data_IF_039905730377
#
_entry.id   IF_039905730377
#
_cell.length_a   1.000
_cell.length_b   1.000
_cell.length_c   1.000
_cell.angle_alpha   90.00
_cell.angle_beta   90.00
_cell.angle_gamma   90.00
#
_symmetry.space_group_name_H-M   'P 1'
#
loop_
_entity.id
_entity.type
_entity.pdbx_description
1 polymer ?
#
# COMPACT_ATOMS: atom_id res chain seq x y z
N UNK A 1 -27.57 -33.96 2.80
CA UNK A 1 -27.79 -32.92 2.74
C UNK A 1 -29.51 -32.70 2.34
N UNK A 2 -30.27 -32.28 3.04
CA UNK A 2 -31.59 -32.20 2.39
C UNK A 2 -31.50 -31.42 1.51
N UNK A 3 -33.27 -31.75 0.85
CA UNK A 3 -33.04 -30.74 -0.57
C UNK A 3 -33.35 -29.25 -0.57
N UNK A 4 -33.58 -28.60 0.63
CA UNK A 4 -34.16 -27.47 0.69
C UNK A 4 -32.84 -26.91 1.10
N UNK A 5 -31.81 -27.23 1.76
CA UNK A 5 -29.86 -26.93 1.57
C UNK A 5 -29.16 -27.04 0.37
N UNK A 6 -29.40 -28.19 -0.81
CA UNK A 6 -28.86 -27.84 -2.09
C UNK A 6 -29.90 -26.71 -2.45
N UNK A 7 -31.19 -26.78 -2.82
CA UNK A 7 -31.27 -25.46 -3.52
C UNK A 7 -31.36 -24.16 -3.08
N UNK A 8 -30.66 -24.35 -2.04
CA UNK A 8 -30.36 -22.65 -1.13
C UNK A 8 -28.90 -22.39 -1.77
N UNK A 9 -27.57 -23.46 -1.42
CA UNK A 9 -26.74 -23.34 -2.29
C UNK A 9 -26.04 -22.99 -3.90
N UNK A 10 -27.60 -23.93 -4.39
CA UNK A 10 -27.62 -23.34 -6.06
C UNK A 10 -27.84 -21.97 -6.15
N UNK A 11 -28.91 -21.73 -5.29
CA UNK A 11 -29.31 -20.06 -5.72
C UNK A 11 -28.83 -19.04 -4.89
N UNK A 12 -27.48 -19.59 -4.38
CA UNK A 12 -26.31 -18.52 -3.65
C UNK A 12 -27.23 -18.10 -2.58
N UNK A 13 -28.14 -18.61 -2.73
CA UNK A 13 -28.95 -18.25 -0.46
C UNK A 13 -27.88 -18.83 0.97
N UNK A 14 -27.29 -19.73 0.24
CA UNK A 14 -26.56 -20.24 1.86
C UNK A 14 -25.08 -20.94 1.00
N UNK A 15 -24.00 -21.03 2.20
CA UNK A 15 -23.01 -21.06 1.63
C UNK A 15 -22.67 -23.02 1.82
N UNK A 16 -21.61 -22.71 1.03
CA UNK A 16 -20.93 -24.52 1.57
C UNK A 16 -19.92 -24.40 2.69
N UNK A 17 -20.58 -25.27 3.86
CA UNK A 17 -20.08 -24.71 4.89
C UNK A 17 -18.80 -26.07 4.91
N UNK A 18 -18.00 -26.91 5.87
CA UNK A 18 -17.84 -27.30 5.88
C UNK A 18 -17.79 -29.16 5.68
N UNK A 19 -18.83 -29.03 6.88
CA UNK A 19 -20.11 -30.26 6.82
C UNK A 19 -20.63 -30.50 5.83
N UNK A 20 -20.89 -29.52 5.02
CA UNK A 20 -21.79 -29.73 3.29
C UNK A 20 -20.58 -30.22 2.94
N UNK A 21 -19.21 -29.70 2.23
CA UNK A 21 -18.37 -30.19 1.35
C UNK A 21 -17.65 -31.13 2.13
N UNK A 22 -17.89 -31.54 3.27
CA UNK A 22 -17.47 -33.90 3.52
C UNK A 22 -18.58 -34.15 3.24
N UNK A 23 -19.58 -34.32 3.25
CA UNK A 23 -21.00 -34.72 2.81
C UNK A 23 -21.11 -34.60 0.81
N UNK A 24 -20.86 -33.87 0.48
CA UNK A 24 -20.71 -33.67 -1.20
C UNK A 24 -19.70 -34.48 -1.49
N UNK A 25 -18.16 -34.79 -0.79
CA UNK A 25 -17.11 -35.32 -1.17
C UNK A 25 -17.43 -36.96 -0.94
N UNK A 26 -18.37 -37.49 0.20
CA UNK A 26 -19.43 -39.03 -0.36
C UNK A 26 -19.83 -39.08 -1.20
N UNK A 27 -20.41 -37.99 -1.87
CA UNK A 27 -21.59 -38.88 -2.80
C UNK A 27 -20.71 -37.80 -4.33
N UNK A 28 -19.94 -37.34 -4.16
CA UNK A 28 -19.49 -37.19 -5.95
C UNK A 28 -17.82 -37.61 -5.88
N UNK A 29 -17.41 -38.01 -4.78
CA UNK A 29 -15.78 -38.54 -5.07
C UNK A 29 -15.18 -37.33 -5.10
N UNK A 30 -15.21 -35.99 -4.99
CA UNK A 30 -14.35 -34.92 -5.46
C UNK A 30 -13.95 -34.67 -3.36
N UNK A 31 -12.64 -34.57 -3.62
CA UNK A 31 -12.37 -34.03 -2.15
C UNK A 31 -13.05 -32.65 -1.27
N UNK A 32 -13.60 -32.57 0.04
CA UNK A 32 -14.14 -31.83 0.80
C UNK A 32 -13.53 -30.17 0.39
N UNK A 33 -11.93 -30.48 0.37
CA UNK A 33 -11.24 -29.26 0.19
C UNK A 33 -11.81 -28.49 -1.23
N UNK A 34 -11.93 -29.28 -2.66
CA UNK A 34 -12.29 -28.66 -3.66
C UNK A 34 -13.55 -27.80 -3.59
N UNK A 35 -14.46 -28.28 -2.68
CA UNK A 35 -16.07 -27.61 -2.51
C UNK A 35 -15.66 -26.17 -1.55
N UNK A 36 -14.61 -26.51 -0.24
CA UNK A 36 -14.66 -25.30 0.55
C UNK A 36 -13.86 -24.55 -0.24
N UNK A 37 -12.87 -24.24 -1.49
CA UNK A 37 -12.30 -23.77 -2.66
C UNK A 37 -12.89 -23.46 -3.56
N UNK A 38 -13.96 -23.73 -3.77
CA UNK A 38 -15.14 -23.16 -4.91
C UNK A 38 -16.02 -22.07 -4.06
N UNK A 39 -16.65 -22.59 -2.96
CA UNK A 39 -17.01 -21.40 -2.01
C UNK A 39 -16.11 -20.46 -2.04
N UNK A 40 -15.23 -20.05 -1.61
CA UNK A 40 -14.12 -19.22 -1.12
C UNK A 40 -13.90 -18.51 -2.14
N UNK A 41 -13.83 -18.79 -3.16
CA UNK A 41 -13.46 -18.44 -4.69
C UNK A 41 -15.09 -17.51 -4.78
N UNK A 42 -15.88 -18.00 -4.84
CA UNK A 42 -17.04 -17.23 -5.39
C UNK A 42 -17.22 -16.42 -4.41
N UNK A 43 -17.14 -16.60 -3.06
CA UNK A 43 -17.39 -15.56 -1.91
C UNK A 43 -16.09 -14.15 -2.18
N UNK A 44 -15.02 -14.82 -2.36
CA UNK A 44 -13.51 -13.33 -3.24
C UNK A 44 -14.45 -12.35 -4.04
N UNK A 45 -14.90 -13.35 -5.34
CA UNK A 45 -15.60 -12.51 -6.64
C UNK A 45 -16.68 -12.15 -6.16
N UNK A 46 -17.99 -12.28 -5.28
CA UNK A 46 -18.75 -11.62 -4.95
C UNK A 46 -18.04 -9.99 -4.03
N UNK A 47 -17.24 -10.01 -3.10
CA UNK A 47 -16.64 -8.48 -2.66
C UNK A 47 -15.87 -8.24 -3.70
N UNK A 48 -14.96 -8.59 -4.33
CA UNK A 48 -14.45 -7.66 -5.81
C UNK A 48 -15.65 -6.78 -5.93
N UNK A 49 -16.89 -7.55 -6.45
CA UNK A 49 -17.80 -7.25 -7.40
C UNK A 49 -18.29 -5.47 -6.28
N UNK A 50 -18.28 -5.89 -5.26
CA UNK A 50 -18.79 -4.67 -4.35
C UNK A 50 -17.78 -3.60 -4.45
N UNK A 51 -16.26 -4.00 -4.10
CA UNK A 51 -15.26 -3.23 -4.27
C UNK A 51 -14.97 -2.28 -5.07
N UNK A 52 -15.33 -3.10 -6.50
CA UNK A 52 -15.27 -1.96 -7.51
C UNK A 52 -16.24 -0.52 -7.65
N UNK A 53 -17.53 -0.80 -6.44
CA UNK A 53 -18.04 0.36 -6.34
C UNK A 53 -17.54 1.60 -5.12
N UNK A 54 -16.75 0.60 -4.40
CA UNK A 54 -15.62 1.78 -3.52
C UNK A 54 -14.71 2.13 -3.98
N UNK A 55 -13.96 1.52 -5.11
CA UNK A 55 -12.98 1.96 -5.97
C UNK A 55 -13.41 3.23 -6.81
N UNK A 56 -14.87 3.21 -7.59
CA UNK A 56 -15.25 4.61 -8.32
C UNK A 56 -15.66 5.69 -7.06
N UNK A 57 -16.10 5.56 -6.13
CA UNK A 57 -15.78 6.63 -4.88
C UNK A 57 -14.81 7.12 -4.70
N UNK A 58 -13.74 6.36 -4.63
CA UNK A 58 -12.15 6.82 -4.52
C UNK A 58 -11.38 7.29 -5.54
N UNK A 59 -12.01 7.59 -6.43
CA UNK A 59 -11.15 8.16 -8.00
C UNK A 59 -11.16 9.44 -7.51
N UNK A 60 -11.93 10.67 -7.04
CA UNK A 60 -12.04 11.75 -6.67
C UNK A 60 -10.68 11.84 -5.84
N UNK A 61 -9.98 11.01 -5.11
CA UNK A 61 -8.52 11.61 -4.19
C UNK A 61 -7.46 11.79 -5.38
N UNK A 62 -8.04 10.88 -6.54
CA UNK A 62 -6.72 10.93 -7.61
C UNK A 62 -6.25 12.43 -8.23
N UNK A 63 -6.83 13.89 -7.46
CA UNK A 63 -6.90 14.98 -8.02
C UNK A 63 -5.80 15.73 -7.36
N UNK A 64 -5.63 15.55 -6.12
CA UNK A 64 -4.67 15.99 -5.05
C UNK A 64 -3.33 14.87 -5.23
N UNK A 65 -3.30 14.00 -5.51
CA UNK A 65 -2.40 12.87 -5.79
C UNK A 65 -1.38 12.84 -6.79
N UNK A 66 -0.33 13.27 -6.89
CA UNK A 66 0.68 13.47 -8.02
C UNK A 66 0.68 11.94 -8.75
N UNK A 67 -0.25 10.83 -9.32
CA UNK A 67 0.04 10.04 -9.90
C UNK A 67 1.06 9.06 -11.02
N UNK A 68 0.42 10.72 -11.87
CA UNK A 68 1.65 10.63 -13.41
C UNK A 68 3.16 11.03 -12.97
N UNK A 69 3.35 12.04 -11.73
CA UNK A 69 4.77 12.04 -11.29
C UNK A 69 5.45 10.82 -10.60
N UNK A 70 4.38 10.12 -9.89
CA UNK A 70 4.93 9.08 -9.10
C UNK A 70 5.40 7.66 -10.38
N UNK A 71 4.99 7.71 -11.37
CA UNK A 71 4.48 6.60 -12.00
C UNK A 71 6.04 7.33 -13.17
N UNK A 72 5.68 8.27 -13.73
CA UNK A 72 7.41 8.76 -14.29
C UNK A 72 8.41 8.41 -13.64
N UNK A 73 8.52 9.00 -12.31
CA UNK A 73 9.34 8.65 -11.30
C UNK A 73 10.14 7.09 -10.83
N UNK A 74 9.38 6.18 -11.72
CA UNK A 74 9.40 4.69 -11.59
C UNK A 74 9.22 3.86 -10.24
N UNK A 75 8.13 4.80 -9.34
CA UNK A 75 8.33 4.21 -8.17
C UNK A 75 7.69 3.60 -7.69
N UNK A 76 7.94 2.41 -6.70
CA UNK A 76 7.60 1.06 -6.89
C UNK A 76 5.94 0.66 -6.20
N UNK A 77 5.68 -0.21 -6.91
CA UNK A 77 3.85 -0.18 -7.22
C UNK A 77 3.10 0.24 -8.04
N UNK A 78 4.02 1.81 -8.53
CA UNK A 78 3.19 3.09 -9.31
C UNK A 78 3.24 2.22 -10.37
N UNK A 79 2.35 1.61 -11.68
CA UNK A 79 2.49 1.30 -12.88
C UNK A 79 2.01 2.63 -13.63
N UNK A 80 2.40 2.88 -14.85
CA UNK A 80 2.14 3.71 -16.28
C UNK A 80 0.62 3.21 -16.47
N UNK A 81 -0.53 3.80 -16.20
CA UNK A 81 -2.16 3.41 -16.77
C UNK A 81 -2.91 4.88 -17.01
N UNK A 82 -3.76 5.14 -17.74
CA UNK A 82 -4.47 5.97 -17.70
C UNK A 82 -6.08 5.73 -17.00
N UNK A 83 -6.19 4.17 -17.00
CA UNK A 83 -7.55 3.57 -15.92
C UNK A 83 -7.33 4.52 -14.57
N UNK A 84 -8.69 5.04 -14.41
CA UNK A 84 -8.22 5.54 -12.88
C UNK A 84 -9.13 4.87 -11.87
N UNK A 85 -9.16 3.43 -11.69
CA UNK A 85 -9.65 1.96 -10.91
C UNK A 85 -8.32 1.36 -11.24
N UNK A 86 -7.47 1.30 -11.78
CA UNK A 86 -6.09 0.95 -12.09
C UNK A 86 -5.14 2.16 -11.04
N UNK A 87 -5.12 3.09 -10.88
CA UNK A 87 -4.78 3.91 -10.44
C UNK A 87 -5.04 4.12 -8.58
N UNK A 88 -6.38 3.75 -8.61
CA UNK A 88 -7.00 4.03 -6.80
C UNK A 88 -6.33 2.51 -6.65
N UNK A 89 -6.27 1.38 -7.00
CA UNK A 89 -5.70 0.16 -7.07
C UNK A 89 -4.29 0.23 -6.27
N UNK A 90 -3.12 0.65 -7.78
CA UNK A 90 -1.98 0.61 -7.08
C UNK A 90 -1.46 1.38 -6.02
N UNK A 91 -2.54 2.89 -6.07
CA UNK A 91 -2.53 3.86 -4.61
C UNK A 91 -2.75 3.16 -3.08
N UNK A 92 -3.47 1.99 -3.35
CA UNK A 92 -4.03 1.32 -2.05
C UNK A 92 -2.98 0.50 -1.75
N UNK A 93 -2.01 0.28 -2.61
CA UNK A 93 -1.48 -1.17 -2.36
C UNK A 93 0.18 -0.51 -1.70
N UNK A 94 0.38 0.91 -2.59
CA UNK A 94 1.47 1.75 -2.50
C UNK A 94 1.52 2.28 -0.55
N UNK A 95 0.21 2.53 -0.12
CA UNK A 95 0.35 3.52 1.04
C UNK A 95 -0.38 2.12 1.53
N UNK A 96 -0.29 1.15 1.49
CA UNK A 96 -0.40 -0.11 2.34
C UNK A 96 -2.28 0.14 2.98
N UNK A 97 -2.91 0.23 2.46
CA UNK A 97 -4.80 0.93 2.93
C UNK A 97 -5.60 0.15 2.06
N UNK A 98 -6.43 -0.02 3.10
CA UNK A 98 -8.23 -0.57 2.76
C UNK A 98 -8.55 0.26 1.38
N UNK A 99 -8.52 1.57 2.22
CA UNK A 99 -9.15 2.42 1.30
C UNK A 99 -8.70 4.00 1.22
N UNK A 100 -8.18 4.72 0.25
CA UNK A 100 -8.06 5.91 -0.05
C UNK A 100 -8.57 6.89 0.92
N UNK A 101 -10.02 6.86 1.88
CA UNK A 101 -10.54 7.25 2.15
C UNK A 101 -9.67 7.70 3.80
N UNK A 102 -8.64 7.15 4.04
CA UNK A 102 -8.08 7.29 4.84
C UNK A 102 -7.93 8.90 5.82
N UNK A 103 -8.73 9.08 6.89
CA UNK A 103 -8.46 10.27 7.79
C UNK A 103 -7.22 10.18 8.48
N UNK A 104 -6.19 10.69 7.98
CA UNK A 104 -4.72 10.36 8.15
C UNK A 104 -4.50 11.69 9.62
N UNK A 105 -4.64 10.43 11.14
CA UNK A 105 -3.90 10.91 12.04
C UNK A 105 -2.29 11.41 11.61
N UNK A 106 -2.12 10.60 10.39
CA UNK A 106 -0.81 10.73 9.44
C UNK A 106 -0.35 12.13 8.97
N UNK A 107 -1.43 12.31 8.80
CA UNK A 107 -1.78 14.01 7.42
C UNK A 107 -1.32 14.89 8.89
N UNK A 108 -1.95 14.77 10.22
CA UNK A 108 -1.71 15.61 11.37
C UNK A 108 -0.49 15.43 11.93
N UNK A 109 0.00 14.45 11.78
CA UNK A 109 1.45 14.58 12.86
C UNK A 109 2.62 14.54 11.77
N UNK A 110 2.54 15.19 10.01
CA UNK A 110 3.46 15.83 9.67
C UNK A 110 3.96 17.44 9.77
N UNK A 111 4.02 17.68 11.27
CA UNK A 111 4.55 19.09 11.27
C UNK A 111 5.61 19.05 11.00
N UNK A 112 5.49 18.71 9.52
CA UNK A 112 6.98 19.62 8.51
C UNK A 112 6.54 21.41 8.85
N UNK A 113 7.91 22.08 9.29
CA UNK A 113 7.98 22.99 8.92
C UNK A 113 7.32 23.77 7.62
N UNK A 114 6.16 24.12 7.80
CA UNK A 114 5.44 24.61 6.33
C UNK A 114 6.14 25.74 5.80
N UNK A 115 7.02 25.71 4.45
CA UNK A 115 7.15 26.86 3.78
C UNK A 115 6.22 27.68 3.48
N UNK A 116 6.51 28.82 3.52
CA UNK A 116 5.31 30.02 2.87
C UNK A 116 5.08 29.82 1.52
N UNK A 117 5.67 28.66 0.84
CA UNK A 117 4.66 28.67 -0.17
C UNK A 117 3.79 28.46 -1.03
N UNK A 118 2.92 29.33 -1.64
CA UNK A 118 1.49 28.90 -2.35
C UNK A 118 1.35 27.60 -2.93
N UNK A 119 2.46 26.53 -3.76
CA UNK A 119 2.52 25.41 -4.16
C UNK A 119 2.49 24.07 -3.00
N UNK A 120 2.30 24.19 -2.12
CA UNK A 120 2.52 23.06 -1.05
C UNK A 120 1.15 22.13 -1.30
N UNK A 121 1.63 21.14 -1.30
CA UNK A 121 0.83 19.97 -1.42
C UNK A 121 0.99 18.90 0.00
N UNK A 122 0.10 18.93 0.61
CA UNK A 122 0.53 17.68 1.81
C UNK A 122 0.11 16.48 1.06
N UNK A 123 -0.75 16.05 0.32
CA UNK A 123 -0.40 14.69 -0.55
C UNK A 123 0.34 14.21 -1.01
N UNK A 124 1.34 15.05 -1.91
CA UNK A 124 2.50 15.23 -2.28
C UNK A 124 3.44 14.39 -1.60
N UNK A 125 3.77 15.92 -0.59
CA UNK A 125 4.61 15.44 1.06
C UNK A 125 4.03 13.78 1.34
N UNK A 126 3.32 13.48 1.74
CA UNK A 126 2.62 12.35 2.28
C UNK A 126 2.93 11.24 0.62
N UNK A 127 2.85 11.25 -0.25
CA UNK A 127 3.44 9.99 -1.00
C UNK A 127 5.00 9.86 -1.10
N UNK A 128 6.04 11.29 -1.00
CA UNK A 128 7.29 11.44 -0.80
C UNK A 128 7.51 10.32 0.86
N UNK A 129 7.10 10.68 1.65
CA UNK A 129 7.34 10.11 2.96
C UNK A 129 7.43 8.66 2.90
N UNK A 130 5.95 8.15 2.32
CA UNK A 130 5.81 6.81 1.77
C UNK A 130 6.70 6.02 1.30
N UNK A 131 7.11 6.80 -0.02
CA UNK A 131 8.10 6.27 -0.71
C UNK A 131 9.49 5.99 -0.10
N UNK A 132 10.11 7.23 0.94
CA UNK A 132 11.18 7.35 1.92
C UNK A 132 10.89 6.13 2.50
N UNK A 133 9.75 5.73 3.27
CA UNK A 133 9.68 4.40 4.28
C UNK A 133 9.56 3.12 2.98
N UNK A 134 9.45 2.78 2.28
CA UNK A 134 9.12 1.62 1.45
C UNK A 134 10.40 1.79 1.16
N UNK A 135 11.70 2.60 0.96
CA UNK A 135 12.67 2.67 0.12
C UNK A 135 13.72 2.17 1.43
N UNK A 136 13.60 2.73 2.51
CA UNK A 136 14.32 2.38 3.42
C UNK A 136 14.11 0.91 4.13
N UNK A 137 12.87 0.40 4.17
CA UNK A 137 12.71 -0.79 4.58
C UNK A 137 13.33 -1.93 3.21
N UNK A 138 13.73 -1.77 2.17
CA UNK A 138 14.57 -2.49 1.95
C UNK A 138 15.89 -2.06 1.71
N UNK A 139 17.06 -1.56 3.06
CA UNK A 139 18.10 -1.42 3.15
C UNK A 139 18.15 -2.09 4.43
N UNK A 140 19.10 -2.66 4.47
CA UNK A 140 19.68 -3.10 5.76
C UNK A 140 20.71 -2.11 6.16
N UNK A 141 20.48 -1.48 7.97
CA UNK A 141 21.40 -0.60 8.47
C UNK A 141 21.69 -1.12 9.72
N UNK A 142 23.21 -1.00 10.06
CA UNK A 142 23.52 -1.20 11.31
C UNK A 142 22.66 -0.42 12.16
N UNK A 143 22.42 -0.70 13.40
CA UNK A 143 22.05 -0.54 14.63
C UNK A 143 22.38 0.97 14.96
N UNK A 144 21.04 2.05 15.46
CA UNK A 144 21.47 3.71 15.35
C UNK A 144 22.37 3.78 16.26
N UNK A 145 23.25 4.94 16.36
CA UNK A 145 24.28 4.78 16.68
C UNK A 145 24.16 6.27 16.91
N UNK A 146 23.81 6.87 18.19
CA UNK A 146 23.59 8.41 18.89
C UNK A 146 24.62 9.50 18.28
N UNK A 147 26.13 8.98 19.04
CA UNK A 147 27.24 9.54 19.12
C UNK A 147 27.59 9.48 17.86
N UNK A 148 27.84 8.35 16.86
CA UNK A 148 28.51 8.72 15.89
C UNK A 148 27.77 9.36 14.80
N UNK A 149 26.35 9.83 15.31
CA UNK A 149 25.08 10.89 14.53
C UNK A 149 25.33 11.85 14.81
N UNK A 150 26.12 12.06 16.21
CA UNK A 150 26.39 13.73 16.12
C UNK A 150 28.00 14.13 15.64
N UNK A 151 28.66 13.17 15.02
CA UNK A 151 30.06 13.68 14.70
C UNK A 151 29.72 13.65 13.31
N UNK A 152 29.21 12.68 13.01
CA UNK A 152 28.87 12.96 11.14
C UNK A 152 27.81 14.08 10.88
N UNK A 153 27.37 14.34 11.78
CA UNK A 153 26.29 15.65 11.46
C UNK A 153 27.30 16.90 11.28
N UNK A 154 28.57 16.94 12.21
CA UNK A 154 29.23 18.03 12.12
C UNK A 154 29.85 18.04 10.59
N UNK A 155 30.28 16.88 9.92
CA UNK A 155 30.94 16.51 8.88
C UNK A 155 29.67 17.05 7.66
N UNK A 156 28.64 16.40 7.70
CA UNK A 156 27.45 17.15 7.13
C UNK A 156 27.55 18.65 6.85
N UNK A 157 26.95 19.29 8.00
CA UNK A 157 27.11 20.92 8.10
C UNK A 157 28.14 21.15 7.04
N UNK A 158 29.23 20.79 7.18
CA UNK A 158 30.43 21.49 6.33
C UNK A 158 30.26 20.74 4.66
N UNK A 159 29.93 19.95 4.16
CA UNK A 159 29.24 19.29 3.21
C UNK A 159 28.22 20.57 2.63
N UNK A 160 27.17 20.96 3.49
CA UNK A 160 26.10 21.99 3.10
C UNK A 160 26.56 23.10 2.42
N UNK A 161 27.69 23.83 2.97
CA UNK A 161 28.45 24.75 2.33
C UNK A 161 28.43 24.70 0.98
N UNK A 162 28.61 23.60 0.30
CA UNK A 162 29.01 23.18 -1.17
C UNK A 162 28.03 22.89 -2.04
N UNK A 163 28.11 22.64 -3.44
CA UNK A 163 26.41 22.46 -3.81
C UNK A 163 26.52 21.29 -3.54
N UNK A 164 25.22 20.58 -3.30
CA UNK A 164 24.00 20.34 -2.78
C UNK A 164 24.06 18.13 -3.27
N UNK A 165 24.07 18.58 -4.72
CA UNK A 165 23.85 17.79 -5.69
C UNK A 165 24.91 16.30 -5.53
N UNK A 166 26.32 17.03 -5.99
CA UNK A 166 27.28 16.24 -5.47
C UNK A 166 27.72 15.56 -4.48
N UNK A 167 27.28 16.28 -3.21
CA UNK A 167 27.84 15.78 -1.88
C UNK A 167 26.45 14.89 -1.56
N UNK A 168 25.51 14.35 -2.25
CA UNK A 168 24.65 13.78 -1.93
C UNK A 168 24.62 12.25 -1.29
N UNK A 169 25.27 11.55 -1.91
CA UNK A 169 25.85 10.30 -1.76
C UNK A 169 26.87 10.07 -0.53
N UNK A 170 27.97 10.96 -0.22
CA UNK A 170 28.22 10.87 0.50
C UNK A 170 27.67 11.56 1.94
N UNK A 171 27.03 12.23 2.21
CA UNK A 171 25.46 12.46 3.01
C UNK A 171 24.92 10.79 3.35
N UNK A 172 24.14 10.66 2.11
CA UNK A 172 23.61 9.33 2.26
C UNK A 172 24.93 8.50 3.12
N UNK A 173 25.88 7.94 2.51
CA UNK A 173 26.95 6.72 3.15
C UNK A 173 27.10 7.70 5.13
N UNK A 174 27.29 8.60 4.93
CA UNK A 174 27.53 9.17 6.69
C UNK A 174 26.49 9.34 7.47
N UNK A 175 25.30 8.88 6.68
CA UNK A 175 23.49 8.91 7.74
C UNK A 175 23.46 7.27 7.92
N UNK A 176 23.84 6.66 6.49
CA UNK A 176 23.63 4.87 6.95
C UNK A 176 24.96 4.33 7.76
N UNK A 177 25.89 5.08 7.59
CA UNK A 177 26.51 4.37 8.90
C UNK A 177 26.21 4.74 10.29
N UNK A 178 25.40 5.26 10.64
CA UNK A 178 25.11 5.67 11.72
C UNK A 178 23.58 4.95 12.25
N UNK A 179 23.13 3.93 11.46
CA UNK A 179 21.64 3.65 10.92
C UNK A 179 20.84 4.70 10.95
N UNK A 180 20.80 5.46 9.97
CA UNK A 180 19.86 6.08 9.85
C UNK A 180 19.58 6.13 7.96
#
# INVERSE_FOLDING_TARGET
INKKTVNEIINGKAPITTETALKLEYVFGLPASFWNNLESNYRIALERKKDIDLIKNEVIYLENIPYLEMSKRKWDGISATKDPFLRVINLRKFFGVASLNFDTELRKKIACRKSSSEHFSLDALYCYLRYGEIQSNKLEYPKFDVEKLKDNAKKIRKLTNKMFLPQLDEIRKLLSECGV
#
